data_IF_961634256437
#
_entry.id   IF_961634256437
#
_cell.length_a   1.000
_cell.length_b   1.000
_cell.length_c   1.000
_cell.angle_alpha   90.00
_cell.angle_beta   90.00
_cell.angle_gamma   90.00
#
_symmetry.space_group_name_H-M   'P 1'
#
loop_
_entity.id
_entity.type
_entity.pdbx_description
1 polymer ?
#
# COMPACT_ATOMS: atom_id res chain seq x y z
N UNK A 1 -2.99 15.25 2.63
CA UNK A 1 -2.88 16.88 3.25
C UNK A 1 -1.77 16.15 4.76
N UNK A 2 -2.18 15.33 5.60
CA UNK A 2 -1.14 15.30 6.69
C UNK A 2 0.50 14.51 6.26
N UNK A 3 0.30 13.77 4.89
CA UNK A 3 1.35 12.81 4.42
C UNK A 3 1.81 13.79 4.16
N UNK A 4 2.03 15.13 3.50
CA UNK A 4 2.76 16.09 2.97
C UNK A 4 3.24 17.05 4.01
N UNK A 5 2.07 17.76 4.89
CA UNK A 5 2.31 18.26 5.93
C UNK A 5 3.33 18.28 6.86
N UNK A 6 3.42 16.62 7.05
CA UNK A 6 3.97 16.00 8.03
C UNK A 6 5.57 16.31 7.80
N UNK A 7 5.89 15.78 6.88
CA UNK A 7 7.41 15.90 6.52
C UNK A 7 8.39 17.35 6.45
N UNK A 8 7.21 18.08 5.52
CA UNK A 8 7.76 19.92 5.57
C UNK A 8 7.75 20.19 7.05
N UNK A 9 6.34 20.05 7.71
CA UNK A 9 6.76 20.43 9.27
C UNK A 9 8.18 19.76 10.32
N UNK A 10 8.27 18.77 9.84
CA UNK A 10 9.60 17.71 10.22
C UNK A 10 11.12 18.32 9.48
N UNK A 11 10.61 19.10 8.55
CA UNK A 11 12.03 19.59 7.47
C UNK A 11 12.67 20.25 8.49
N UNK A 12 11.76 21.61 8.73
CA UNK A 12 11.41 22.86 8.74
C UNK A 12 12.37 23.03 10.72
N UNK A 13 11.21 22.00 11.24
CA UNK A 13 11.66 21.92 12.84
C UNK A 13 12.75 21.40 12.86
N UNK A 14 13.79 20.70 11.96
CA UNK A 14 15.13 19.99 12.25
C UNK A 14 16.21 21.27 11.57
N UNK A 15 15.61 22.20 10.80
CA UNK A 15 16.32 23.65 10.65
C UNK A 15 16.27 24.40 11.32
N UNK A 16 15.36 24.52 12.22
CA UNK A 16 15.33 25.49 13.66
C UNK A 16 15.96 25.19 14.59
N UNK A 17 16.82 24.21 14.66
CA UNK A 17 18.09 23.61 15.58
C UNK A 17 16.64 22.84 16.92
N UNK A 18 15.42 23.00 16.62
CA UNK A 18 14.85 21.73 17.70
C UNK A 18 15.27 20.60 17.50
N UNK A 19 15.75 20.22 16.71
CA UNK A 19 15.68 18.60 16.33
C UNK A 19 15.06 17.71 16.28
N UNK A 20 14.96 16.96 15.75
CA UNK A 20 13.78 15.45 15.96
C UNK A 20 13.05 15.33 16.39
N UNK A 21 13.61 15.50 17.61
CA UNK A 21 12.81 15.08 19.02
C UNK A 21 11.47 15.92 19.15
N UNK A 22 11.42 17.42 18.67
CA UNK A 22 10.27 17.79 18.76
C UNK A 22 9.04 17.72 17.81
N UNK A 23 9.62 16.54 17.19
CA UNK A 23 8.29 15.97 16.49
C UNK A 23 7.45 15.25 17.52
N UNK A 24 8.29 14.46 18.51
CA UNK A 24 7.09 13.67 19.69
C UNK A 24 6.58 14.69 20.74
N UNK A 25 6.98 15.67 21.21
CA UNK A 25 5.79 16.61 21.40
C UNK A 25 5.08 17.14 20.81
N UNK A 26 4.77 17.71 19.52
CA UNK A 26 4.14 17.82 18.64
C UNK A 26 2.85 16.79 18.46
N UNK A 27 3.14 15.71 18.25
CA UNK A 27 2.40 14.48 18.37
C UNK A 27 1.67 14.06 19.30
N UNK A 28 2.47 14.63 20.72
CA UNK A 28 1.75 13.87 22.34
C UNK A 28 0.54 15.43 22.20
N UNK A 29 1.18 16.56 22.19
CA UNK A 29 -0.08 17.82 21.80
C UNK A 29 -1.09 17.66 21.01
N UNK A 30 -0.65 17.65 19.60
CA UNK A 30 -2.00 17.19 18.72
C UNK A 30 -2.89 15.72 19.70
N UNK A 31 -2.32 14.68 20.02
CA UNK A 31 -3.44 13.70 20.08
C UNK A 31 -4.36 14.52 22.08
N UNK A 32 -3.17 15.34 22.38
CA UNK A 32 -3.99 15.58 23.44
C UNK A 32 -4.81 16.95 23.44
N UNK A 33 -4.99 17.89 22.46
CA UNK A 33 -5.78 18.39 21.57
C UNK A 33 -7.18 17.60 21.26
N UNK A 34 -7.00 16.78 20.40
CA UNK A 34 -7.68 15.80 19.61
C UNK A 34 -8.92 14.91 21.39
N UNK A 35 -8.02 14.26 21.97
CA UNK A 35 -8.72 13.77 23.18
C UNK A 35 -9.27 14.65 23.92
N UNK A 36 -9.19 15.97 23.90
CA UNK A 36 -9.97 17.37 24.58
C UNK A 36 -11.12 17.55 23.67
N UNK A 37 -11.16 17.55 21.98
CA UNK A 37 -11.84 18.06 21.07
C UNK A 37 -13.12 17.06 21.06
N UNK A 38 -13.01 15.13 21.27
CA UNK A 38 -13.17 13.97 20.73
C UNK A 38 -14.70 14.24 21.43
N UNK A 39 -15.37 13.86 20.42
CA UNK A 39 -16.96 13.77 21.01
C UNK A 39 -17.25 12.53 21.72
N UNK A 40 -17.31 13.08 22.95
CA UNK A 40 -18.19 11.70 23.94
C UNK A 40 -19.13 11.11 23.83
N UNK A 41 -19.48 11.11 22.35
CA UNK A 41 -20.66 10.55 21.89
C UNK A 41 -19.89 8.47 22.57
N UNK A 42 -21.45 7.96 23.02
CA UNK A 42 -21.33 6.47 23.45
C UNK A 42 -21.06 5.62 21.93
N UNK A 43 -19.77 4.85 22.65
CA UNK A 43 -18.90 3.97 21.60
C UNK A 43 -20.11 3.19 21.57
N UNK A 44 -20.98 3.00 19.89
CA UNK A 44 -21.76 2.73 19.45
C UNK A 44 -21.26 1.33 19.62
N UNK A 45 -21.82 -0.04 20.25
CA UNK A 45 -21.64 -1.36 20.46
C UNK A 45 -21.06 -1.64 19.16
N UNK A 46 -19.83 -2.01 18.57
CA UNK A 46 -19.19 -2.79 17.60
C UNK A 46 -20.32 -4.04 17.39
N UNK A 47 -21.26 -4.06 16.16
CA UNK A 47 -22.58 -4.78 16.54
C UNK A 47 -21.10 -6.28 16.00
N UNK A 48 -21.53 -6.59 17.26
CA UNK A 48 -21.13 -8.46 16.90
C UNK A 48 -21.77 -8.99 15.66
N UNK A 49 -20.47 -9.35 14.43
CA UNK A 49 -21.46 -9.80 13.69
C UNK A 49 -22.02 -11.57 14.23
N UNK A 50 -23.33 -10.84 13.66
CA UNK A 50 -24.38 -12.24 13.97
C UNK A 50 -23.49 -13.56 12.77
N UNK A 51 -23.03 -14.38 13.44
CA UNK A 51 -22.35 -15.12 12.58
C UNK A 51 -22.84 -15.95 11.63
N UNK A 52 -23.89 -16.05 11.30
CA UNK A 52 -24.39 -15.97 9.71
C UNK A 52 -24.48 -15.69 8.76
N UNK A 53 -22.90 -15.47 8.55
CA UNK A 53 -22.56 -15.67 6.96
C UNK A 53 -21.94 -16.63 6.86
N UNK A 54 -22.74 -17.47 6.05
CA UNK A 54 -22.25 -18.63 4.92
C UNK A 54 -20.62 -18.82 4.78
N UNK A 55 -20.13 -19.83 5.15
CA UNK A 55 -18.42 -20.34 4.97
C UNK A 55 -18.08 -19.54 3.96
N UNK A 56 -18.62 -19.41 2.65
CA UNK A 56 -18.18 -18.68 0.86
C UNK A 56 -18.29 -17.10 1.55
N UNK A 57 -18.88 -16.61 2.31
CA UNK A 57 -18.70 -15.12 2.72
C UNK A 57 -17.77 -14.94 3.64
N UNK A 58 -17.57 -15.78 4.78
CA UNK A 58 -16.34 -15.94 5.27
C UNK A 58 -14.89 -16.05 4.55
N UNK A 59 -15.01 -16.61 4.18
CA UNK A 59 -13.55 -16.97 3.57
C UNK A 59 -13.50 -15.90 2.50
N UNK A 60 -14.33 -15.30 1.17
CA UNK A 60 -14.19 -13.73 0.42
C UNK A 60 -13.34 -13.09 1.68
N UNK A 61 -14.26 -12.56 2.66
CA UNK A 61 -13.78 -11.64 3.36
C UNK A 61 -12.00 -11.69 3.68
N UNK A 62 -11.85 -12.51 3.96
CA UNK A 62 -10.37 -13.03 4.57
C UNK A 62 -9.15 -13.31 3.31
N UNK A 63 -9.69 -13.76 2.14
CA UNK A 63 -9.39 -13.59 0.90
C UNK A 63 -9.06 -11.84 0.32
N UNK A 64 -10.01 -11.04 0.49
CA UNK A 64 -9.99 -9.59 0.18
C UNK A 64 -9.08 -9.03 1.41
N UNK A 65 -9.11 -9.44 2.87
CA UNK A 65 -8.41 -9.21 3.60
C UNK A 65 -6.51 -9.13 3.30
N UNK A 66 -6.53 -10.52 2.75
CA UNK A 66 -4.66 -11.06 2.60
C UNK A 66 -4.65 -10.49 1.03
N UNK A 67 -5.14 -10.10 0.24
CA UNK A 67 -5.36 -9.01 -0.97
C UNK A 67 -5.23 -7.87 -0.67
N UNK A 68 -5.53 -7.19 0.27
CA UNK A 68 -5.11 -5.64 0.77
C UNK A 68 -3.62 -5.98 1.29
N UNK A 69 -3.33 -7.10 2.11
CA UNK A 69 -2.47 -7.04 2.46
C UNK A 69 -1.08 -7.23 1.66
N UNK A 70 -1.24 -8.28 0.44
CA UNK A 70 -0.05 -8.01 -0.36
C UNK A 70 -0.37 -6.91 -1.36
N UNK A 71 -0.97 -5.88 -1.45
CA UNK A 71 -1.17 -5.05 -2.17
C UNK A 71 -0.08 -3.64 -1.29
N UNK A 72 -0.28 -3.76 0.00
CA UNK A 72 0.35 -2.90 0.84
C UNK A 72 1.78 -3.23 1.06
N UNK A 73 2.07 -4.70 1.23
CA UNK A 73 3.40 -4.89 0.77
C UNK A 73 4.19 -4.58 -0.53
N UNK A 74 3.40 -4.85 -1.14
CA UNK A 74 3.90 -4.17 -2.74
C UNK A 74 4.00 -2.78 -3.07
N UNK A 75 2.82 -1.83 -2.10
CA UNK A 75 3.59 -0.25 -2.22
C UNK A 75 5.10 -0.06 -1.53
N UNK A 76 4.80 -0.38 0.32
CA UNK A 76 5.86 -0.19 1.01
C UNK A 76 7.02 -0.92 0.54
N UNK A 77 7.30 -2.15 0.50
CA UNK A 77 8.24 -3.16 -0.18
C UNK A 77 9.19 -2.40 -1.22
N UNK A 78 8.34 -1.80 -1.69
CA UNK A 78 9.07 -1.18 -3.24
C UNK A 78 9.51 0.06 -2.69
N UNK A 79 9.09 1.17 -2.01
CA UNK A 79 8.94 2.18 -1.12
C UNK A 79 10.24 2.50 -0.83
N UNK A 80 10.66 1.50 0.14
CA UNK A 80 11.68 1.54 1.16
C UNK A 80 13.06 1.44 0.37
N UNK A 81 12.89 0.09 -0.59
CA UNK A 81 14.28 0.03 -0.53
C UNK A 81 14.52 0.61 -2.39
N UNK A 82 13.21 1.26 -2.79
CA UNK A 82 13.52 1.56 -4.11
C UNK A 82 15.22 2.87 -4.45
N UNK A 83 15.21 3.38 -3.56
CA UNK A 83 16.25 4.58 -3.79
C UNK A 83 17.53 3.38 -3.64
N UNK A 84 17.73 2.54 -2.67
CA UNK A 84 19.07 1.72 -3.11
C UNK A 84 18.94 0.70 -3.89
N UNK A 85 17.86 0.42 -4.64
CA UNK A 85 17.94 -0.53 -5.79
C UNK A 85 17.93 0.06 -7.29
N UNK A 86 17.50 1.32 -6.97
CA UNK A 86 17.70 2.10 -8.20
C UNK A 86 19.58 2.85 -8.12
N UNK A 87 19.91 2.57 -7.28
CA UNK A 87 21.28 3.33 -6.89
C UNK A 87 22.57 2.41 -7.51
N UNK A 88 21.89 1.05 -7.25
CA UNK A 88 22.91 -0.10 -7.51
C UNK A 88 22.80 -0.54 -9.22
N UNK A 89 21.31 -0.11 -9.07
CA UNK A 89 20.65 -0.58 -10.84
C UNK A 89 21.15 0.25 -12.12
N UNK A 90 21.02 1.53 -11.28
CA UNK A 90 21.41 3.12 -12.84
C UNK A 90 22.76 3.30 -12.51
N UNK A 91 23.95 2.74 -11.46
CA UNK A 91 24.77 3.63 -10.82
C UNK A 91 25.02 4.92 -10.85
N UNK A 92 23.85 5.53 -9.95
CA UNK A 92 23.44 6.84 -9.55
C UNK A 92 24.15 7.28 -7.86
N UNK A 93 24.59 8.27 -8.37
CA UNK A 93 24.73 9.00 -6.41
C UNK A 93 23.60 8.72 -5.92
N UNK A 94 24.01 8.38 -4.45
CA UNK A 94 22.74 8.77 -3.45
C UNK A 94 21.40 9.74 -3.87
N UNK A 95 21.93 11.04 -3.79
CA UNK A 95 21.12 12.13 -3.40
C UNK A 95 20.44 11.50 -4.88
N UNK A 96 20.98 11.48 -6.25
CA UNK A 96 20.01 11.48 -7.76
C UNK A 96 19.20 10.14 -7.39
N UNK A 97 19.51 9.33 -6.72
CA UNK A 97 18.47 8.23 -6.62
C UNK A 97 17.94 8.04 -5.10
N UNK A 98 17.61 9.04 -4.51
CA UNK A 98 16.59 9.35 -3.77
C UNK A 98 15.68 10.08 -4.47
N UNK A 99 15.84 11.20 -5.44
CA UNK A 99 15.04 11.97 -6.13
C UNK A 99 14.72 11.18 -7.23
N UNK A 100 15.15 10.11 -7.80
CA UNK A 100 14.72 9.30 -8.98
C UNK A 100 13.61 8.47 -8.16
N UNK A 101 13.67 7.92 -6.91
CA UNK A 101 12.68 6.67 -6.26
C UNK A 101 11.79 7.79 -5.73
N UNK A 102 11.67 8.91 -5.71
CA UNK A 102 10.17 9.91 -5.23
C UNK A 102 9.48 10.37 -6.88
N UNK A 103 9.83 9.44 -8.04
CA UNK A 103 8.99 9.19 -9.23
C UNK A 103 7.84 8.02 -8.76
N UNK A 104 8.35 7.04 -8.33
CA UNK A 104 7.04 5.98 -7.87
C UNK A 104 5.83 7.05 -6.97
N UNK A 105 6.60 7.78 -6.34
CA UNK A 105 5.25 8.36 -5.27
C UNK A 105 4.59 9.51 -6.29
N UNK A 106 5.14 10.31 -7.09
CA UNK A 106 4.58 11.19 -8.12
C UNK A 106 3.43 10.39 -9.12
N UNK A 107 3.80 8.93 -9.82
CA UNK A 107 3.23 7.85 -10.63
C UNK A 107 2.01 7.68 -9.78
N UNK A 108 1.96 7.03 -8.79
CA UNK A 108 0.74 7.00 -7.65
C UNK A 108 -0.28 7.91 -7.63
N UNK A 109 0.00 9.18 -6.88
CA UNK A 109 -0.50 10.35 -7.20
C UNK A 109 -1.33 10.46 -8.68
N UNK A 110 -0.68 10.10 -9.58
CA UNK A 110 -1.19 10.54 -11.16
C UNK A 110 -2.34 8.84 -11.22
N UNK A 111 -1.92 7.90 -10.85
CA UNK A 111 -2.55 6.73 -11.15
C UNK A 111 -3.84 6.87 -10.15
N UNK A 112 -3.71 7.24 -8.93
CA UNK A 112 -4.89 7.61 -7.92
C UNK A 112 -5.65 8.27 -8.66
N UNK A 113 -5.68 9.76 -9.58
CA UNK A 113 -6.51 10.51 -9.83
C UNK A 113 -7.29 10.63 -11.03
N UNK A 114 -6.18 9.64 -11.84
CA UNK A 114 -6.72 9.28 -12.93
C UNK A 114 -7.71 7.94 -12.76
N UNK A 115 -7.01 6.89 -11.95
CA UNK A 115 -8.43 5.80 -11.29
C UNK A 115 -10.12 6.40 -11.10
N UNK A 116 -9.62 7.38 -10.10
CA UNK A 116 -10.92 7.85 -9.50
C UNK A 116 -11.90 9.06 -10.51
N UNK A 117 -11.38 9.42 -11.97
CA UNK A 117 -11.89 9.58 -12.81
C UNK A 117 -12.72 8.35 -13.96
N UNK A 118 -11.62 7.48 -14.18
CA UNK A 118 -12.18 6.55 -14.99
C UNK A 118 -13.27 5.47 -14.45
N UNK A 119 -13.05 5.24 -12.87
CA UNK A 119 -14.17 4.91 -12.26
C UNK A 119 -15.62 4.96 -12.46
N UNK A 120 -15.92 6.67 -12.85
CA UNK A 120 -17.31 6.84 -13.48
C UNK A 120 -17.67 6.29 -15.20
N UNK A 121 -16.33 5.88 -15.80
CA UNK A 121 -17.22 4.65 -17.02
C UNK A 121 -16.22 3.33 -16.88
N UNK A 122 -15.87 3.31 -15.98
CA UNK A 122 -15.55 1.50 -15.87
C UNK A 122 -15.68 1.25 -14.64
N UNK A 123 -15.89 -0.53 -14.41
CA UNK A 123 -16.05 -1.46 -13.47
C UNK A 123 -15.04 -1.28 -12.54
N UNK A 124 -14.80 -1.25 -11.22
CA UNK A 124 -14.28 -1.56 -10.42
C UNK A 124 -13.22 -3.20 -10.69
N UNK A 125 -13.46 -4.32 -11.46
CA UNK A 125 -13.06 -4.93 -11.58
C UNK A 125 -12.24 -4.82 -13.05
N UNK A 126 -12.68 -4.32 -13.39
CA UNK A 126 -11.66 -3.52 -15.18
C UNK A 126 -10.34 -3.00 -14.72
N UNK A 127 -10.83 -2.15 -13.67
CA UNK A 127 -9.63 -1.24 -13.10
C UNK A 127 -8.74 -1.94 -12.16
N UNK A 128 -9.08 -2.90 -11.04
CA UNK A 128 -8.04 -4.13 -10.53
C UNK A 128 -7.25 -4.86 -11.69
N UNK A 129 -7.95 -5.40 -12.68
CA UNK A 129 -7.15 -5.76 -13.38
C UNK A 129 -5.80 -5.08 -14.20
N UNK A 130 -6.16 -4.28 -14.74
CA UNK A 130 -5.61 -3.26 -15.57
C UNK A 130 -4.51 -2.93 -14.43
N UNK A 131 -5.01 -2.26 -13.26
CA UNK A 131 -3.90 -2.16 -12.49
C UNK A 131 -2.83 -3.39 -11.89
N UNK A 132 -3.57 -4.44 -12.02
CA UNK A 132 -2.74 -5.76 -11.76
C UNK A 132 -1.56 -6.06 -12.85
N UNK A 133 -2.14 -5.67 -14.34
CA UNK A 133 -1.43 -6.14 -15.38
C UNK A 133 -0.37 -4.73 -15.39
N UNK A 134 -0.53 -3.58 -15.48
CA UNK A 134 0.42 -2.60 -14.94
C UNK A 134 1.43 -2.72 -14.11
N UNK A 135 1.17 -3.67 -12.48
CA UNK A 135 1.84 -3.20 -11.72
C UNK A 135 3.00 -5.16 -12.18
N UNK A 136 2.16 -5.76 -12.58
CA UNK A 136 3.08 -6.56 -13.49
C UNK A 136 4.50 -6.74 -14.08
N UNK A 137 4.01 -5.41 -15.35
CA UNK A 137 4.54 -4.97 -16.33
C UNK A 137 5.85 -4.33 -15.73
N UNK A 138 5.52 -3.01 -14.72
CA UNK A 138 6.16 -2.37 -14.29
C UNK A 138 7.08 -3.26 -13.31
N UNK A 139 6.73 -4.26 -12.40
CA UNK A 139 7.95 -5.01 -11.62
C UNK A 139 8.83 -6.02 -12.89
N UNK A 140 8.35 -6.31 -13.97
CA UNK A 140 9.08 -7.50 -14.46
C UNK A 140 10.33 -6.25 -15.14
N UNK A 141 10.12 -4.86 -15.76
CA UNK A 141 10.85 -4.11 -16.04
C UNK A 141 11.90 -3.40 -15.03
N UNK A 142 11.34 -3.18 -14.01
CA UNK A 142 12.11 -2.57 -12.74
C UNK A 142 12.90 -3.46 -12.28
N UNK A 143 12.53 -5.13 -12.14
CA UNK A 143 13.27 -6.00 -11.61
C UNK A 143 14.05 -6.74 -12.38
N UNK A 144 13.55 -7.42 -13.69
CA UNK A 144 13.77 -8.75 -14.22
C UNK A 144 14.90 -8.22 -15.60
N UNK A 145 14.13 -7.27 -16.21
CA UNK A 145 15.26 -6.30 -17.45
C UNK A 145 16.39 -5.78 -16.97
N UNK A 146 17.54 -6.15 -17.00
CA UNK A 146 19.06 -5.52 -17.13
C UNK A 146 19.13 -4.31 -17.60
N UNK A 147 18.72 -3.78 -18.79
CA UNK A 147 18.45 -2.95 -19.27
C UNK A 147 18.25 -1.47 -18.32
N UNK A 148 19.10 -0.51 -17.92
CA UNK A 148 18.91 1.07 -17.39
C UNK A 148 17.91 2.12 -17.98
N UNK A 149 17.79 1.65 -19.45
CA UNK A 149 16.86 2.46 -19.98
C UNK A 149 15.26 2.05 -19.92
N UNK A 150 14.81 0.90 -19.33
CA UNK A 150 13.73 0.08 -18.92
C UNK A 150 13.30 0.22 -17.14
N UNK A 151 13.98 0.69 -16.53
CA UNK A 151 14.04 0.73 -15.14
C UNK A 151 13.60 1.56 -14.29
N UNK A 152 13.91 2.83 -15.49
CA UNK A 152 12.83 4.24 -14.92
C UNK A 152 11.40 3.96 -15.28
N UNK A 153 11.09 3.52 -16.35
CA UNK A 153 10.07 3.81 -17.21
C UNK A 153 9.16 2.49 -16.32
N UNK A 154 9.82 1.06 -15.97
CA UNK A 154 9.22 0.29 -15.42
C UNK A 154 9.00 0.42 -13.75
N UNK A 155 9.49 1.21 -13.25
CA UNK A 155 9.30 2.31 -12.08
C UNK A 155 8.36 2.81 -11.61
N UNK A 156 8.29 3.59 -13.07
CA UNK A 156 7.12 4.32 -12.75
C UNK A 156 5.80 3.63 -13.21
N UNK A 157 6.18 2.98 -14.42
CA UNK A 157 4.77 2.01 -14.42
C UNK A 157 4.31 1.46 -13.13
N UNK A 158 5.16 0.96 -12.32
CA UNK A 158 5.05 -0.05 -11.08
C UNK A 158 4.24 0.79 -10.11
N UNK A 159 5.02 2.29 -10.07
CA UNK A 159 3.89 3.17 -9.49
C UNK A 159 2.65 3.73 -9.57
N UNK A 160 2.25 3.67 -11.14
CA UNK A 160 0.86 3.60 -11.89
C UNK A 160 -0.15 2.76 -11.57
N UNK A 161 0.35 1.53 -11.65
CA UNK A 161 -0.12 0.25 -11.24
C UNK A 161 -0.47 0.01 -9.84
N UNK A 162 0.22 -0.18 -9.04
CA UNK A 162 0.35 0.14 -7.64
C UNK A 162 -0.36 0.63 -6.90
N UNK A 163 -0.47 2.06 -7.34
CA UNK A 163 -1.73 3.23 -6.75
C UNK A 163 -3.24 2.68 -6.20
N UNK A 164 -3.47 2.26 -7.46
CA UNK A 164 -4.90 1.73 -7.45
C UNK A 164 -5.35 0.05 -6.46
N UNK A 165 -4.31 -0.52 -6.28
CA UNK A 165 -4.69 -1.61 -5.54
C UNK A 165 -5.21 -1.44 -4.07
N UNK A 166 -4.77 -0.80 -3.10
CA UNK A 166 -4.79 -0.15 -2.07
C UNK A 166 -6.73 -0.11 -2.06
N UNK A 167 -6.47 1.24 -2.69
CA UNK A 167 -8.08 1.64 -2.16
C UNK A 167 -9.39 0.65 -3.17
N UNK A 168 -8.81 0.09 -3.72
CA UNK A 168 -9.71 -0.66 -4.58
C UNK A 168 -10.05 -2.26 -3.64
N UNK A 169 -8.75 -2.76 -3.52
CA UNK A 169 -9.26 -3.93 -2.29
C UNK A 169 -9.93 -3.46 -1.04
N UNK A 170 -9.52 -2.32 -0.84
CA UNK A 170 -10.10 -1.85 0.61
C UNK A 170 -12.04 -1.51 0.39
N UNK A 171 -11.93 -1.14 -0.67
CA UNK A 171 -13.56 -1.30 -1.26
C UNK A 171 -14.07 -2.52 -1.17
N UNK A 172 -13.46 -3.76 -1.43
CA UNK A 172 -13.96 -4.93 -1.07
C UNK A 172 -13.96 -5.42 -0.65
N UNK A 173 -12.94 -5.33 0.13
CA UNK A 173 -12.70 -5.69 2.37
C UNK A 173 -14.16 -5.20 2.73
N UNK A 174 -14.49 -3.75 2.77
CA UNK A 174 -15.65 -3.09 3.69
C UNK A 174 -17.21 -3.95 2.89
N UNK A 175 -17.16 -4.00 1.36
CA UNK A 175 -18.10 -4.86 0.94
C UNK A 175 -18.61 -6.39 1.13
N UNK A 176 -17.57 -6.64 1.85
CA UNK A 176 -17.37 -8.17 1.94
C UNK A 176 -18.15 -8.26 3.67
N UNK A 177 -18.29 -7.20 4.23
CA UNK A 177 -18.84 -7.64 5.75
C UNK A 177 -20.12 -6.34 5.67
N UNK A 178 -21.11 -6.13 4.94
CA UNK A 178 -22.18 -5.24 5.07
C UNK A 178 -22.93 -5.61 6.97
N UNK A 179 -23.02 -3.77 7.34
CA UNK A 179 -23.30 -4.17 8.37
C UNK A 179 -22.41 -4.19 9.52
N UNK A 180 -20.68 -4.33 9.41
CA UNK A 180 -19.82 -4.59 10.36
C UNK A 180 -18.45 -3.77 9.90
N UNK A 181 -19.23 -2.76 9.12
CA UNK A 181 -17.88 -1.78 8.35
C UNK A 181 -16.62 -1.26 9.24
N UNK A 182 -16.95 -0.76 10.53
CA UNK A 182 -16.14 -0.64 11.77
C UNK A 182 -15.34 -1.66 12.47
N UNK A 183 -15.66 -2.64 11.89
CA UNK A 183 -15.12 -3.80 12.25
C UNK A 183 -14.25 -4.31 11.25
N UNK A 184 -14.54 -4.13 9.83
CA UNK A 184 -13.61 -4.53 8.96
C UNK A 184 -12.49 -3.42 8.50
N UNK A 185 -12.94 -2.04 8.96
CA UNK A 185 -11.78 -0.77 8.88
C UNK A 185 -10.89 -1.04 9.70
N UNK A 186 -11.48 -1.37 10.92
CA UNK A 186 -10.22 -2.02 11.92
C UNK A 186 -9.47 -3.51 11.24
N UNK A 187 -9.97 -4.47 11.22
CA UNK A 187 -9.14 -5.36 10.67
C UNK A 187 -8.21 -5.00 9.12
N UNK A 188 -8.58 -3.87 7.91
CA UNK A 188 -7.70 -2.84 7.16
C UNK A 188 -6.63 -2.28 7.77
N UNK A 189 -6.88 -1.88 8.78
CA UNK A 189 -5.54 -1.48 9.58
C UNK A 189 -4.45 -2.10 10.07
N UNK A 190 -5.45 -3.39 10.52
CA UNK A 190 -4.20 -4.27 10.95
C UNK A 190 -3.94 -5.01 9.93
N UNK A 191 -4.61 -5.14 8.66
CA UNK A 191 -3.88 -5.58 7.26
C UNK A 191 -2.65 -4.58 7.17
N UNK A 192 -2.63 -3.42 6.70
CA UNK A 192 -1.75 -2.23 6.56
C UNK A 192 -0.69 -1.82 7.62
N UNK A 193 -0.77 -2.58 8.71
CA UNK A 193 -0.15 -2.01 10.30
C UNK A 193 0.98 -3.27 9.91
N UNK A 194 0.45 -4.73 9.55
CA UNK A 194 1.41 -5.94 9.68
C UNK A 194 2.11 -5.66 8.23
N UNK A 195 1.82 -5.44 7.23
CA UNK A 195 2.71 -4.95 5.78
C UNK A 195 3.50 -4.10 5.99
N UNK A 196 3.06 -3.04 6.64
CA UNK A 196 4.10 -1.76 6.54
C UNK A 196 5.28 -2.24 7.29
N UNK A 197 5.09 -2.88 8.57
CA UNK A 197 6.07 -3.34 9.12
C UNK A 197 7.00 -4.59 8.64
N UNK A 198 6.13 -5.41 8.52
CA UNK A 198 6.78 -6.61 8.06
C UNK A 198 7.19 -7.27 6.77
N UNK A 199 6.55 -5.96 5.63
CA UNK A 199 6.90 -6.24 4.26
C UNK A 199 8.13 -5.99 4.64
N UNK A 200 8.44 -4.55 4.59
CA UNK A 200 10.03 -3.83 4.32
C UNK A 200 11.00 -4.54 5.50
N UNK A 201 11.01 -5.21 6.70
CA UNK A 201 11.75 -5.80 7.17
C UNK A 201 12.00 -7.27 6.75
N UNK A 202 10.89 -7.72 6.11
CA UNK A 202 11.23 -9.04 5.50
C UNK A 202 12.11 -8.99 4.16
N UNK A 203 11.86 -7.64 3.41
CA UNK A 203 12.80 -7.77 2.52
C UNK A 203 14.21 -7.29 2.63
N UNK A 204 14.16 -6.55 3.92
CA UNK A 204 15.36 -6.37 4.36
C UNK A 204 16.39 -7.36 4.85
N UNK A 205 15.61 -8.32 5.61
CA UNK A 205 16.06 -9.59 6.30
C UNK A 205 16.59 -10.57 5.09
N UNK A 206 15.37 -10.26 3.58
CA UNK A 206 16.49 -11.15 2.58
C UNK A 206 17.71 -10.40 1.90
N UNK A 207 17.76 -9.29 1.63
CA UNK A 207 18.62 -8.61 1.68
C UNK A 207 19.67 -8.77 1.77
N UNK A 208 19.52 -8.61 3.66
CA UNK A 208 21.24 -8.83 4.13
C UNK A 208 21.90 -10.01 4.10
N UNK A 209 21.27 -11.21 3.63
CA UNK A 209 21.26 -13.02 3.66
C UNK A 209 21.69 -13.12 2.01
N UNK A 210 21.03 -12.29 0.85
CA UNK A 210 21.13 -13.01 -0.60
C UNK A 210 21.46 -11.83 -1.03
N UNK A 211 20.42 -10.80 -1.67
CA UNK A 211 21.04 -9.62 -2.08
C UNK A 211 19.80 -8.96 -2.24
N UNK A 212 19.67 -7.15 -2.47
CA UNK A 212 18.48 -6.59 -2.77
C UNK A 212 17.40 -6.59 -3.90
N UNK A 213 18.03 -7.30 -5.06
CA UNK A 213 17.42 -8.00 -5.70
C UNK A 213 16.78 -8.86 -5.99
N UNK A 214 16.81 -9.94 -5.23
CA UNK A 214 16.52 -11.50 -4.94
C UNK A 214 15.22 -10.83 -3.82
N UNK A 215 15.40 -9.86 -2.58
CA UNK A 215 14.48 -8.89 -2.03
C UNK A 215 13.09 -8.54 -2.96
N UNK A 216 13.92 -8.21 -3.76
CA UNK A 216 12.59 -7.37 -4.66
C UNK A 216 11.45 -8.64 -5.63
N UNK A 217 12.81 -9.72 -5.75
CA UNK A 217 11.46 -10.45 -6.44
C UNK A 217 10.46 -11.26 -5.79
N UNK A 218 10.61 -10.85 -4.56
CA UNK A 218 9.66 -11.62 -3.37
C UNK A 218 7.90 -10.42 -3.67
N UNK A 219 8.56 -9.28 -4.37
CA UNK A 219 7.04 -8.65 -4.43
C UNK A 219 6.43 -9.42 -6.15
N UNK A 220 7.19 -10.16 -6.18
CA UNK A 220 6.11 -10.75 -7.50
C UNK A 220 5.40 -12.26 -6.70
N UNK A 221 5.63 -12.64 -5.74
CA UNK A 221 4.86 -13.61 -4.77
C UNK A 221 3.72 -12.59 -4.02
N UNK A 222 4.02 -11.65 -3.83
CA UNK A 222 2.78 -10.50 -3.03
C UNK A 222 2.02 -10.47 -4.25
N UNK A 223 2.26 -9.80 -5.39
CA UNK A 223 1.32 -9.79 -6.81
C UNK A 223 0.42 -10.69 -6.89
N UNK A 224 1.41 -11.97 -6.95
CA UNK A 224 0.52 -13.43 -7.44
C UNK A 224 -0.40 -13.63 -6.37
N UNK A 225 -0.05 -13.66 -4.98
CA UNK A 225 -1.01 -13.47 -3.88
C UNK A 225 -2.17 -12.99 -4.04
N UNK A 226 -1.92 -11.44 -4.10
CA UNK A 226 -3.36 -10.78 -4.31
C UNK A 226 -4.31 -11.19 -5.94
N UNK A 227 -3.48 -11.23 -6.71
CA UNK A 227 -4.28 -11.77 -7.88
C UNK A 227 -4.78 -13.36 -7.51
N UNK A 228 -4.75 -13.81 -7.42
CA UNK A 228 -5.12 -14.98 -6.23
C UNK A 228 -6.33 -15.22 -5.65
N UNK A 229 -5.58 -14.33 -4.50
CA UNK A 229 -6.85 -13.74 -3.50
C UNK A 229 -8.05 -13.52 -4.48
N UNK A 230 -7.69 -12.40 -5.22
CA UNK A 230 -8.80 -11.69 -5.42
C UNK A 230 -9.67 -12.13 -6.75
N UNK A 231 -9.15 -13.45 -7.01
CA UNK A 231 -9.77 -14.15 -8.54
C UNK A 231 -10.58 -15.18 -7.43
N UNK A 232 -10.34 -15.85 -6.52
CA UNK A 232 -11.05 -16.47 -5.66
C UNK A 232 -12.11 -15.71 -4.76
N UNK A 233 -12.23 -14.89 -4.43
CA UNK A 233 -12.50 -13.77 -3.79
C UNK A 233 -13.97 -13.45 -4.51
N UNK A 234 -13.91 -13.25 -5.65
CA UNK A 234 -14.69 -12.59 -6.84
C UNK A 234 -15.73 -14.02 -7.16
N UNK A 235 -15.20 -15.44 -7.31
CA UNK A 235 -15.72 -16.19 -7.58
C UNK A 235 -16.71 -16.64 -6.89
N UNK A 236 -16.26 -16.76 -5.07
CA UNK A 236 -17.17 -16.95 -4.20
C UNK A 236 -18.14 -16.28 -3.90
N UNK A 237 -18.22 -14.76 -4.23
CA UNK A 237 -19.31 -13.61 -4.22
C UNK A 237 -20.14 -14.12 -5.20
N UNK A 238 -19.99 -14.86 -6.31
CA UNK A 238 -20.98 -14.90 -7.15
C UNK A 238 -22.04 -16.71 -7.00
N UNK A 239 -21.40 -16.97 -6.12
CA UNK A 239 -21.77 -18.17 -5.29
C UNK A 239 -23.27 -18.19 -5.08
N UNK A 240 -24.61 -18.64 -5.15
CA UNK A 240 -25.64 -17.54 -4.00
C UNK A 240 -25.80 -18.56 -2.95
#
# INVERSE_FOLDING_TARGET
>A
LAAVAAPLLIGTLVQTGLGWRSVWLLAALSALILAGLGPHGPATPAATPEAQGSRSAKLAFWLFWAALLCAVVLEFGTLFWAADLLRTRLQLPQAQATITASLFVVMMVVGRTSASYLLRWASARALIVASALLTSLGLTLYILVPQPALVLPGFALLGLGVANLYPLMLSQLMRSAPGTTAQAGAYACLASGLAILGGPLLLGWISDRLSLLVAHTTLFVALAGLILAQSIGFRLRRMP
#
